data_IF_223194066339
#
_entry.id   IF_223194066339
#
_cell.length_a   1.000
_cell.length_b   1.000
_cell.length_c   1.000
_cell.angle_alpha   90.00
_cell.angle_beta   90.00
_cell.angle_gamma   90.00
#
_symmetry.space_group_name_H-M   'P 1'
#
loop_
_entity.id
_entity.type
_entity.pdbx_description
1 polymer ?
#
# COMPACT_ATOMS: atom_id res chain seq x y z
N UNK A 1 -19.31 -29.63 -6.48
CA UNK A 1 -17.46 -29.04 -5.69
C UNK A 1 -16.95 -28.05 -6.61
N UNK A 2 -16.65 -26.69 -6.66
CA UNK A 2 -15.54 -25.92 -6.81
C UNK A 2 -14.47 -26.31 -6.55
N UNK A 3 -13.76 -26.84 -6.92
CA UNK A 3 -11.67 -26.70 -7.13
C UNK A 3 -11.00 -25.36 -6.83
N UNK A 4 -10.98 -25.17 -5.43
CA UNK A 4 -10.33 -23.85 -5.72
C UNK A 4 -9.05 -23.75 -6.07
N UNK A 5 -8.79 -22.49 -6.97
CA UNK A 5 -7.79 -22.79 -7.72
C UNK A 5 -6.76 -21.32 -7.00
N UNK A 6 -5.44 -21.85 -7.02
CA UNK A 6 -4.36 -21.29 -5.87
C UNK A 6 -3.93 -19.60 -6.76
N UNK A 7 -4.60 -19.54 -8.12
CA UNK A 7 -4.58 -18.42 -9.28
C UNK A 7 -4.34 -17.55 -8.17
N UNK A 8 -5.96 -17.47 -7.20
CA UNK A 8 -6.29 -15.66 -6.90
C UNK A 8 -5.46 -15.82 -5.62
N UNK A 9 -5.21 -16.65 -5.00
CA UNK A 9 -4.47 -16.48 -3.79
C UNK A 9 -2.64 -14.64 -3.55
N UNK A 10 -2.20 -14.66 -4.86
CA UNK A 10 -1.41 -13.46 -5.00
C UNK A 10 -2.28 -11.91 -5.20
N UNK A 11 -3.46 -12.33 -5.28
CA UNK A 11 -4.52 -10.76 -5.77
C UNK A 11 -5.07 -10.56 -4.75
N UNK A 12 -5.74 -11.38 -3.42
CA UNK A 12 -6.02 -11.26 -2.30
C UNK A 12 -4.72 -10.56 -1.50
N UNK A 13 -3.30 -11.20 -1.76
CA UNK A 13 -2.48 -10.60 -1.11
C UNK A 13 -2.14 -8.96 -1.25
N UNK A 14 -2.32 -8.73 -2.88
CA UNK A 14 -1.88 -7.62 -3.49
C UNK A 14 -2.93 -6.60 -2.95
N UNK A 15 -4.29 -6.72 -2.55
CA UNK A 15 -5.55 -5.84 -2.00
C UNK A 15 -5.21 -5.47 -0.67
N UNK A 16 -4.69 -6.77 0.05
CA UNK A 16 -4.08 -6.14 1.51
C UNK A 16 -3.36 -5.32 1.73
N UNK A 17 -2.04 -5.55 0.84
CA UNK A 17 -1.41 -4.82 0.55
C UNK A 17 -1.14 -3.01 0.09
N UNK A 18 -1.78 -3.13 -0.71
CA UNK A 18 -2.35 -1.69 -1.64
C UNK A 18 -3.14 -1.51 -0.52
N UNK A 19 -4.15 -1.54 0.09
CA UNK A 19 -5.06 -1.15 1.41
C UNK A 19 -4.22 -0.57 2.33
N UNK A 20 -2.94 -1.63 2.92
CA UNK A 20 -1.76 -0.58 4.13
C UNK A 20 -1.14 0.33 3.78
N UNK A 21 -1.06 0.49 2.51
CA UNK A 21 -0.16 1.61 1.92
C UNK A 21 -0.74 2.88 2.66
N UNK A 22 -1.90 3.30 1.98
CA UNK A 22 -2.86 4.34 2.41
C UNK A 22 -3.14 4.89 4.31
N UNK A 23 -3.54 3.37 4.81
CA UNK A 23 -4.29 2.98 6.37
C UNK A 23 -3.37 3.08 7.13
N UNK A 24 -1.71 2.90 7.04
CA UNK A 24 -0.76 2.70 7.81
C UNK A 24 -0.18 4.23 7.46
N UNK A 25 -0.19 5.04 6.63
CA UNK A 25 0.27 6.00 6.53
C UNK A 25 -0.58 7.25 7.20
N UNK A 26 -1.82 7.20 6.89
CA UNK A 26 -2.90 7.95 7.85
C UNK A 26 -2.67 8.12 9.37
N UNK A 27 -1.92 6.84 10.07
CA UNK A 27 -1.82 7.10 11.40
C UNK A 27 -0.30 7.62 11.83
N UNK A 28 0.17 6.79 10.57
CA UNK A 28 1.45 7.71 10.82
C UNK A 28 1.81 9.23 11.10
N UNK A 29 1.04 9.83 9.97
CA UNK A 29 0.80 11.46 9.50
C UNK A 29 -0.15 12.39 10.79
N UNK A 30 -0.92 11.10 11.16
CA UNK A 30 -1.78 11.82 12.36
C UNK A 30 -2.86 13.13 11.56
N UNK A 31 -3.10 12.30 9.99
CA UNK A 31 -4.04 13.23 9.19
C UNK A 31 -5.34 12.03 8.50
N UNK A 32 -5.97 12.65 8.41
CA UNK A 32 -7.07 11.47 7.77
C UNK A 32 -6.85 12.02 5.88
N UNK A 33 -6.52 10.54 5.21
CA UNK A 33 -6.29 10.99 3.66
C UNK A 33 -7.78 10.95 3.16
N UNK A 34 -8.75 11.82 3.46
CA UNK A 34 -9.99 12.10 3.26
C UNK A 34 -9.57 13.09 2.28
N UNK A 35 -10.05 13.41 0.92
CA UNK A 35 -9.33 13.84 -0.57
C UNK A 35 -8.32 13.76 -0.65
N UNK A 36 -7.21 13.54 0.06
CA UNK A 36 -5.66 13.49 -0.17
C UNK A 36 -5.22 11.78 -0.33
N UNK A 37 -6.04 11.01 -0.70
CA UNK A 37 -5.59 9.67 -1.24
C UNK A 37 -4.72 9.44 -1.89
N UNK A 38 -4.62 10.33 -3.03
CA UNK A 38 -3.59 10.04 -4.03
C UNK A 38 -1.94 10.24 -3.23
N UNK A 39 -1.75 11.47 -2.86
CA UNK A 39 -0.77 11.96 -1.98
C UNK A 39 -0.41 11.16 -0.59
N UNK A 40 -1.28 10.54 0.05
CA UNK A 40 -1.02 9.82 1.38
C UNK A 40 -0.70 8.56 0.96
N UNK A 41 -0.40 7.69 -0.43
CA UNK A 41 -0.28 6.70 -0.94
C UNK A 41 0.93 6.92 -1.39
N UNK A 42 1.55 8.08 -2.58
CA UNK A 42 2.69 8.17 -2.73
C UNK A 42 4.08 8.70 -1.58
N UNK A 43 3.25 9.51 -0.53
CA UNK A 43 4.30 8.86 0.71
C UNK A 43 4.60 7.90 1.33
N UNK A 44 3.72 6.92 1.31
CA UNK A 44 3.64 5.53 1.95
C UNK A 44 4.76 4.98 0.96
N UNK A 45 4.40 4.85 -0.26
CA UNK A 45 5.67 3.96 -1.35
C UNK A 45 7.05 4.83 -1.00
N UNK A 46 6.93 6.18 -1.17
CA UNK A 46 8.56 6.57 -1.25
C UNK A 46 9.17 6.43 0.15
N UNK A 47 8.18 6.21 1.28
CA UNK A 47 8.79 5.44 2.36
C UNK A 47 9.38 4.70 2.68
N UNK A 48 8.48 3.08 1.81
CA UNK A 48 9.06 1.91 2.03
C UNK A 48 9.94 1.42 0.82
N UNK A 49 9.92 2.36 -0.12
CA UNK A 49 10.84 2.15 -1.22
C UNK A 49 11.60 3.60 -1.92
N UNK A 50 12.27 3.94 -1.03
CA UNK A 50 13.44 5.28 -1.23
C UNK A 50 14.22 5.48 -2.48
N UNK A 51 13.68 6.87 -2.99
CA UNK A 51 14.51 6.43 -4.78
C UNK A 51 13.98 5.65 -5.65
N UNK A 52 13.53 5.03 -5.44
CA UNK A 52 12.97 3.54 -6.12
C UNK A 52 12.44 3.85 -7.66
N UNK A 53 11.06 4.89 -7.42
CA UNK A 53 9.95 5.14 -8.13
C UNK A 53 9.77 7.00 -8.16
N UNK A 54 9.57 7.20 -9.32
CA UNK A 54 9.48 8.68 -9.54
C UNK A 54 7.65 8.62 -9.18
N UNK A 55 7.21 10.32 -8.87
CA UNK A 55 5.54 10.35 -7.92
C UNK A 55 5.16 10.03 -9.41
N UNK A 56 5.35 9.94 -10.83
CA UNK A 56 4.87 9.93 -11.61
C UNK A 56 4.47 7.92 -11.92
N UNK A 57 4.77 7.21 -11.64
CA UNK A 57 4.92 5.76 -11.42
C UNK A 57 4.41 5.52 -10.31
N UNK A 58 4.39 6.04 -9.35
CA UNK A 58 3.80 5.66 -7.99
C UNK A 58 2.25 5.99 -8.41
N UNK A 59 1.79 7.20 -8.99
CA UNK A 59 0.66 7.80 -9.41
C UNK A 59 0.10 7.21 -10.39
N UNK A 60 0.53 5.97 -11.29
CA UNK A 60 0.20 5.06 -12.11
C UNK A 60 -0.19 4.02 -11.55
N UNK A 61 0.76 3.22 -10.19
CA UNK A 61 0.14 2.29 -10.24
C UNK A 61 -0.86 2.45 -8.93
N UNK A 62 -1.01 3.89 -8.41
CA UNK A 62 -2.24 4.05 -7.37
C UNK A 62 -3.42 4.08 -8.47
N UNK A 63 -3.74 4.64 -9.65
CA UNK A 63 -4.83 4.86 -10.56
C UNK A 63 -5.09 3.41 -11.38
N UNK A 64 -3.86 2.07 -10.70
CA UNK A 64 -3.87 0.97 -11.55
C UNK A 64 -4.59 -0.25 -10.91
N UNK A 65 -3.74 0.09 -9.29
CA UNK A 65 -4.51 -0.85 -8.45
C UNK A 65 -5.42 -0.50 -7.79
N UNK A 66 -5.23 0.58 -7.28
CA UNK A 66 -5.84 1.02 -5.86
C UNK A 66 -6.93 1.46 -6.24
N UNK A 67 -7.44 2.37 -7.75
CA UNK A 67 -8.32 2.80 -8.18
C UNK A 67 -9.50 1.72 -9.13
N UNK A 68 -8.55 0.57 -10.14
CA UNK A 68 -9.29 -0.63 -10.19
C UNK A 68 -9.75 -1.40 -8.99
N UNK A 69 -9.30 -1.78 -7.93
CA UNK A 69 -9.73 -2.52 -7.11
C UNK A 69 -10.35 -1.65 -6.22
N UNK A 70 -11.07 -0.78 -5.73
CA UNK A 70 -12.28 -0.57 -5.33
C UNK A 70 -12.74 -0.02 -5.95
N UNK A 71 -13.17 0.27 -7.14
CA UNK A 71 -14.07 0.67 -7.88
C UNK A 71 -14.52 -0.40 -8.35
N UNK A 72 -13.83 -1.32 -9.43
CA UNK A 72 -14.06 -2.29 -10.05
C UNK A 72 -13.89 -3.48 -9.85
N UNK A 73 -13.55 -3.81 -8.51
CA UNK A 73 -13.53 -5.28 -7.69
C UNK A 73 -12.49 -6.04 -8.33
N UNK A 74 -11.39 -5.20 -9.22
CA UNK A 74 -10.11 -5.91 -10.19
C UNK A 74 -9.49 -4.77 -10.47
N UNK A 75 -8.31 -5.07 -10.51
CA UNK A 75 -6.82 -4.33 -11.00
C UNK A 75 -7.17 -4.28 -12.29
N UNK A 76 -6.88 -2.72 -12.14
CA UNK A 76 -7.03 -2.36 -14.36
C UNK A 76 -6.09 -2.96 -15.05
N UNK A 77 -6.11 -3.44 -16.22
CA UNK A 77 -5.35 -4.49 -17.60
C UNK A 77 -3.69 -4.23 -17.44
N UNK A 78 -3.36 -3.38 -16.72
CA UNK A 78 -2.06 -2.92 -16.23
C UNK A 78 -0.65 -3.78 -15.43
N UNK A 79 -1.92 -4.50 -14.54
CA UNK A 79 -1.29 -4.89 -13.27
C UNK A 79 -0.92 -6.21 -13.93
N UNK A 80 0.10 -7.01 -13.58
CA UNK A 80 0.57 -8.39 -13.47
C UNK A 80 0.72 -9.11 -12.28
N UNK A 81 0.52 -9.84 -11.90
CA UNK A 81 0.74 -10.89 -10.69
C UNK A 81 1.68 -11.69 -10.89
N UNK A 82 2.72 -12.02 -10.43
CA UNK A 82 3.18 -13.07 -10.31
C UNK A 82 4.33 -13.77 -9.11
N UNK A 83 4.36 -14.35 -8.59
CA UNK A 83 5.63 -14.51 -6.95
C UNK A 83 6.74 -15.09 -7.67
N UNK A 84 7.34 -14.91 -8.91
CA UNK A 84 8.42 -15.60 -9.28
C UNK A 84 8.90 -14.45 -9.96
N UNK A 85 8.40 -13.10 -9.51
CA UNK A 85 9.10 -11.71 -10.29
C UNK A 85 10.26 -11.53 -9.29
N UNK A 86 11.64 -11.50 -10.06
CA UNK A 86 13.24 -10.98 -8.78
C UNK A 86 12.50 -9.48 -8.26
N UNK A 87 12.04 -8.75 -8.46
CA UNK A 87 11.71 -7.49 -8.13
C UNK A 87 10.39 -7.59 -7.53
N UNK A 88 9.95 -6.71 -6.29
CA UNK A 88 9.35 -6.61 -5.52
C UNK A 88 7.76 -5.90 -6.38
N UNK A 89 8.01 -4.81 -6.99
CA UNK A 89 7.31 -4.02 -8.22
C UNK A 89 8.30 -3.65 -8.99
N UNK A 90 7.90 -3.61 -10.01
CA UNK A 90 8.72 -3.30 -11.65
C UNK A 90 7.38 -2.57 -12.25
N UNK A 91 8.30 -1.52 -12.87
CA UNK A 91 7.03 -0.07 -13.70
C UNK A 91 7.84 -0.58 -14.98
N UNK A 92 7.06 -0.66 -15.88
CA UNK A 92 7.53 -0.07 -17.22
C UNK A 92 6.66 0.91 -17.94
N UNK A 93 6.74 1.17 -18.81
CA UNK A 93 5.90 2.11 -19.64
C UNK A 93 4.45 1.91 -19.88
N UNK A 94 4.35 0.29 -20.22
CA UNK A 94 3.23 -0.30 -20.44
C UNK A 94 2.55 -1.03 -18.90
N UNK A 95 3.22 -1.86 -18.53
CA UNK A 95 2.67 -2.47 -17.67
C UNK A 95 3.40 -2.33 -16.27
N UNK A 96 3.06 -3.01 -14.89
CA UNK A 96 2.97 -2.94 -13.35
C UNK A 96 3.36 -4.36 -13.23
N UNK A 97 4.31 -4.86 -12.56
CA UNK A 97 4.67 -6.09 -12.67
C UNK A 97 4.73 -6.00 -10.62
N UNK A 98 4.34 -6.84 -10.07
CA UNK A 98 4.38 -6.84 -9.06
C UNK A 98 4.03 -8.53 -8.50
N UNK A 99 5.49 -8.83 -7.51
CA UNK A 99 5.43 -9.75 -6.71
C UNK A 99 4.79 -9.67 -5.10
N UNK A 100 3.56 -10.13 -5.16
CA UNK A 100 2.91 -9.82 -4.04
C UNK A 100 3.58 -11.10 -2.53
N UNK A 101 4.01 -11.91 -2.56
CA UNK A 101 4.57 -12.57 -1.78
C UNK A 101 5.74 -11.84 -1.34
N UNK A 102 6.73 -11.00 -2.15
CA UNK A 102 7.91 -9.77 -1.81
C UNK A 102 7.18 -8.64 -1.12
N UNK A 103 6.25 -8.18 -1.84
CA UNK A 103 5.51 -7.11 -1.63
C UNK A 103 4.59 -7.28 -0.02
N UNK A 104 4.57 -8.19 0.17
CA UNK A 104 3.78 -9.04 1.95
C UNK A 104 4.94 -8.46 2.55
N UNK A 105 6.07 -9.12 2.75
CA UNK A 105 7.28 -9.47 3.31
C UNK A 105 8.45 -7.95 3.41
N UNK A 106 8.18 -6.74 2.54
CA UNK A 106 8.23 -5.75 2.55
C UNK A 106 7.37 -4.50 3.49
N UNK A 107 6.66 -4.87 3.61
CA UNK A 107 4.78 -4.24 4.07
C UNK A 107 4.94 -5.08 5.89
N UNK A 108 5.75 -6.39 5.81
CA UNK A 108 5.44 -6.70 7.18
C UNK A 108 6.70 -6.00 8.16
N UNK A 109 8.10 -5.77 7.22
CA UNK A 109 9.41 -4.71 7.64
C UNK A 109 8.99 -3.83 8.29
N UNK A 110 7.89 -2.87 7.15
CA UNK A 110 7.48 -1.45 7.17
C UNK A 110 6.10 -1.24 8.52
N UNK A 111 5.68 -2.51 8.56
CA UNK A 111 4.49 -2.35 10.13
C UNK A 111 5.96 -2.37 11.40
N UNK A 112 6.70 -3.63 11.33
CA UNK A 112 7.11 -3.77 12.39
C UNK A 112 7.80 -2.55 12.63
N UNK A 113 8.45 -2.22 11.76
CA UNK A 113 9.34 -0.66 12.32
C UNK A 113 8.53 0.40 12.58
N UNK A 114 7.33 0.58 12.50
CA UNK A 114 6.56 1.54 13.01
C UNK A 114 5.54 0.92 14.17
N UNK A 115 5.93 -0.32 14.67
CA UNK A 115 4.97 -0.64 16.07
C UNK A 115 6.55 -0.08 17.14
N UNK A 116 7.24 -0.53 15.94
CA UNK A 116 8.94 0.26 17.01
C UNK A 116 9.33 1.49 17.66
N UNK A 117 8.72 2.34 15.85
CA UNK A 117 8.57 3.90 16.55
C UNK A 117 7.58 4.95 17.60
N UNK A 118 5.85 3.63 17.11
CA UNK A 118 5.31 3.96 17.87
C UNK A 118 5.36 3.63 19.89
N UNK A 119 6.58 2.48 20.47
CA UNK A 119 6.58 1.88 21.09
C UNK A 119 8.14 3.22 21.63
N UNK A 120 8.61 3.80 20.82
CA UNK A 120 9.93 4.66 21.17
C UNK A 120 9.50 6.12 21.14
N UNK A 121 9.26 6.61 20.19
CA UNK A 121 8.97 7.98 19.75
C UNK A 121 7.28 8.57 20.45
N UNK A 122 7.26 9.41 21.62
CA UNK A 122 5.83 10.28 22.25
C UNK A 122 4.98 10.56 20.70
N UNK A 123 5.71 11.19 20.03
CA UNK A 123 5.40 11.77 18.87
C UNK A 123 4.46 11.18 17.60
N UNK A 124 5.26 10.20 17.74
CA UNK A 124 4.20 9.39 16.40
C UNK A 124 2.82 8.49 17.24
N UNK A 125 3.36 8.65 18.90
CA UNK A 125 2.08 7.78 19.51
C UNK A 125 0.83 8.87 19.32
N UNK A 126 1.09 10.11 19.72
CA UNK A 126 0.00 11.51 19.92
C UNK A 126 -0.62 11.56 18.04
N UNK A 127 0.09 10.77 17.00
CA UNK A 127 -0.34 10.89 15.45
C UNK A 127 -1.11 10.25 15.44
N UNK A 128 -0.74 8.63 16.12
CA UNK A 128 -1.73 7.51 15.87
C UNK A 128 -2.96 7.56 16.57
N UNK A 129 -3.00 8.11 17.81
CA UNK A 129 -4.07 8.28 19.27
C UNK A 129 -5.10 9.40 18.48
N UNK A 130 -4.37 10.45 18.26
CA UNK A 130 -5.05 11.59 17.17
C UNK A 130 -6.07 10.79 16.10
N UNK A 131 -5.67 10.00 14.76
CA UNK A 131 -6.10 9.17 14.09
C UNK A 131 -7.15 8.17 14.65
N UNK A 132 -6.69 7.21 15.65
CA UNK A 132 -7.65 6.10 16.22
C UNK A 132 -8.80 6.78 17.19
N UNK A 133 -8.68 7.91 17.83
CA UNK A 133 -9.70 8.21 18.57
C UNK A 133 -10.62 8.80 18.32
N UNK A 134 -11.23 9.33 16.60
CA UNK A 134 -12.35 9.30 15.75
C UNK A 134 -13.12 10.34 16.76
N UNK A 135 -12.01 11.69 17.23
CA UNK A 135 -12.42 12.51 17.85
C UNK A 135 -11.75 14.00 16.28
N UNK A 136 -13.57 13.58 15.49
CA UNK A 136 -13.51 14.39 14.85
C UNK A 136 -13.68 15.53 15.37
N UNK A 137 -12.34 16.99 15.47
CA UNK A 137 -12.66 18.51 15.77
C UNK A 137 -13.13 19.26 14.50
N UNK A 138 -14.31 19.33 14.63
CA UNK A 138 -15.30 20.02 13.93
C UNK A 138 -15.22 21.50 14.57
#
# INVERSE_FOLDING_TARGET
>A
MVKYKPEHKGFIVLMSCISYFEGVEQYKIGISSNRNSRRTFINAINRVYPNKFTNQEIGRLYSQARCGLFHDGMVKGQIIIRNSYEETIKITNNDIFINPKKLLKDICVDFENYLETLRNDHEAREKFDKMFSNIDNN
#
